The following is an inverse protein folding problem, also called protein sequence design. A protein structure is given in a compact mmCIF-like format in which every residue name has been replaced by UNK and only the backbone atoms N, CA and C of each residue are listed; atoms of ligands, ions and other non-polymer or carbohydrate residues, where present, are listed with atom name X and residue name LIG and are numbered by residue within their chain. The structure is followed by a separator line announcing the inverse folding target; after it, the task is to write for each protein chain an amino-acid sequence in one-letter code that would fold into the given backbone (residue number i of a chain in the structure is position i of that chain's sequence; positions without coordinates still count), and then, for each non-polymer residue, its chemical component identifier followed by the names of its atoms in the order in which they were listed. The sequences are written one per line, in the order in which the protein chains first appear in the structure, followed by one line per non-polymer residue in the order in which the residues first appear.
data_IF_799377323361
#
_entry.id   IF_799377323361
#
_cell.length_a   1.000
_cell.length_b   1.000
_cell.length_c   1.000
_cell.angle_alpha   90.00
_cell.angle_beta   90.00
_cell.angle_gamma   90.00
#
_symmetry.space_group_name_H-M   'P 1'
#
loop_
_entity.id
_entity.type
_entity.pdbx_description
1 polymer ?
#
# COMPACT_ATOMS: atom_id res chain seq x y z
N UNK A 1 -47.37 -20.68 17.30
CA UNK A 1 -46.40 -21.47 16.82
C UNK A 1 -45.81 -21.33 15.71
N UNK A 2 -46.34 -20.21 14.69
CA UNK A 2 -45.82 -20.20 13.54
C UNK A 2 -45.29 -18.59 13.50
N UNK A 3 -45.50 -17.92 14.09
CA UNK A 3 -45.14 -16.43 14.35
C UNK A 3 -43.79 -16.14 15.21
N UNK A 4 -43.36 -17.08 16.21
CA UNK A 4 -42.53 -17.25 17.13
C UNK A 4 -41.38 -17.81 16.21
N UNK A 5 -41.43 -18.55 15.09
CA UNK A 5 -40.38 -19.05 14.08
C UNK A 5 -39.85 -18.50 13.45
N UNK A 6 -40.78 -17.54 12.77
CA UNK A 6 -40.30 -16.33 11.76
C UNK A 6 -39.61 -14.70 12.73
N UNK A 7 -40.15 -14.71 13.65
CA UNK A 7 -39.34 -13.76 14.70
C UNK A 7 -37.69 -14.41 15.26
N UNK A 8 -37.51 -15.31 15.40
CA UNK A 8 -36.21 -16.23 15.60
C UNK A 8 -35.37 -16.17 14.38
N UNK A 9 -35.95 -16.71 12.73
CA UNK A 9 -35.48 -16.66 11.68
C UNK A 9 -34.80 -15.00 11.49
N UNK A 10 -35.79 -13.75 11.87
CA UNK A 10 -35.37 -12.83 11.40
C UNK A 10 -34.09 -12.34 12.23
N UNK A 11 -33.80 -12.90 13.61
CA UNK A 11 -32.72 -12.08 14.25
C UNK A 11 -31.67 -12.87 13.74
N UNK A 12 -31.97 -13.94 13.41
CA UNK A 12 -30.45 -14.76 12.97
C UNK A 12 -30.11 -13.87 11.70
N UNK A 13 -30.85 -13.45 10.49
CA UNK A 13 -30.55 -12.89 9.70
C UNK A 13 -29.78 -11.55 9.82
N UNK A 14 -30.55 -10.74 10.96
CA UNK A 14 -29.79 -9.15 11.11
C UNK A 14 -28.22 -9.72 12.02
N UNK A 15 -27.66 -10.27 12.31
CA UNK A 15 -26.86 -11.14 12.90
C UNK A 15 -25.35 -11.13 11.62
N UNK A 16 -25.88 -11.59 10.39
CA UNK A 16 -24.75 -11.85 9.01
C UNK A 16 -24.56 -10.56 8.64
N UNK A 17 -25.40 -9.61 8.49
CA UNK A 17 -25.38 -7.85 8.18
C UNK A 17 -24.07 -6.96 9.42
N UNK A 18 -24.00 -7.69 10.20
CA UNK A 18 -23.38 -6.96 10.81
C UNK A 18 -21.79 -6.88 10.59
N UNK A 19 -21.01 -7.12 9.77
CA UNK A 19 -19.81 -7.05 9.88
C UNK A 19 -19.24 -5.76 8.49
N UNK A 20 -19.34 -4.68 9.38
CA UNK A 20 -18.35 -3.82 9.59
C UNK A 20 -17.57 -3.73 9.29
N UNK A 21 -17.44 -1.90 8.76
CA UNK A 21 -16.77 -1.07 8.55
C UNK A 21 -16.05 -0.94 6.91
N UNK A 22 -16.44 0.46 6.11
CA UNK A 22 -15.54 0.65 5.48
C UNK A 22 -13.75 0.48 6.27
N UNK A 23 -12.91 -0.22 5.65
CA UNK A 23 -11.68 0.08 5.68
C UNK A 23 -11.06 1.17 5.82
N UNK A 24 -11.25 1.82 6.64
CA UNK A 24 -10.06 2.78 7.13
C UNK A 24 -8.48 1.90 7.20
N UNK A 25 -7.70 2.25 6.69
CA UNK A 25 -6.49 1.83 6.53
C UNK A 25 -5.79 1.43 7.44
N UNK A 26 -5.88 -0.10 8.01
CA UNK A 26 -5.65 -0.82 9.35
C UNK A 26 -4.54 -0.92 8.64
N UNK A 27 -3.07 -0.64 8.55
CA UNK A 27 -1.83 -1.21 8.59
C UNK A 27 -1.74 -2.33 9.53
N UNK A 28 -2.06 -3.39 8.91
CA UNK A 28 -1.79 -4.69 9.92
C UNK A 28 -0.10 -4.96 9.69
N UNK A 29 0.49 -4.68 10.51
CA UNK A 29 1.62 -5.04 10.91
C UNK A 29 1.85 -6.84 11.03
N UNK A 30 1.93 -7.15 9.91
CA UNK A 30 2.64 -8.69 9.65
C UNK A 30 1.63 -9.58 8.40
N UNK A 31 2.71 -9.18 7.72
CA UNK A 31 2.52 -9.54 6.21
C UNK A 31 3.73 -8.50 5.53
N UNK A 32 4.83 -9.27 4.76
CA UNK A 32 5.49 -8.84 3.69
C UNK A 32 4.76 -7.43 3.08
N UNK A 33 5.77 -6.26 3.35
CA UNK A 33 5.36 -5.50 2.61
C UNK A 33 5.02 -5.17 1.24
N UNK A 34 3.81 -6.19 0.38
CA UNK A 34 4.19 -6.09 -1.08
C UNK A 34 2.51 -5.15 -1.29
N UNK A 35 3.01 -4.45 -2.71
CA UNK A 35 2.12 -3.70 -2.90
C UNK A 35 0.94 -4.31 -3.98
N UNK A 36 -0.28 -3.99 -3.26
CA UNK A 36 -1.50 -4.26 -3.90
C UNK A 36 -1.65 -3.47 -4.90
N UNK A 37 -1.37 -2.25 -5.29
CA UNK A 37 -1.90 -1.50 -5.84
C UNK A 37 -0.75 -0.14 -6.14
N UNK A 38 -0.70 0.49 -7.49
CA UNK A 38 0.10 1.45 -7.54
C UNK A 38 -0.44 2.99 -7.41
N UNK A 39 -0.13 3.87 -7.15
CA UNK A 39 -0.19 5.05 -6.85
C UNK A 39 -0.80 5.86 -8.45
N UNK A 40 -1.76 6.35 -8.57
CA UNK A 40 -2.29 7.04 -9.84
C UNK A 40 -1.99 7.75 -10.22
N UNK A 41 -1.09 8.43 -9.40
CA UNK A 41 -0.65 10.23 -8.88
C UNK A 41 0.72 9.93 -8.79
N UNK A 42 1.37 11.03 -10.22
CA UNK A 42 2.96 11.11 -10.09
C UNK A 42 3.18 12.00 -9.20
N UNK A 43 4.12 11.30 -7.81
CA UNK A 43 4.74 11.60 -6.64
C UNK A 43 5.79 13.20 -7.23
N UNK A 44 5.81 14.29 -7.04
CA UNK A 44 6.82 15.25 -7.05
C UNK A 44 8.12 14.70 -6.67
N UNK A 45 9.21 15.11 -7.72
CA UNK A 45 10.34 14.16 -7.53
C UNK A 45 11.24 14.98 -5.96
N UNK A 46 10.54 16.23 -5.64
CA UNK A 46 11.60 17.17 -4.72
C UNK A 46 10.91 16.40 -3.23
N UNK A 47 9.62 15.89 -2.96
CA UNK A 47 9.48 15.02 -2.38
C UNK A 47 9.71 14.07 -1.49
N UNK A 48 10.15 13.31 -2.34
CA UNK A 48 10.55 11.64 -2.75
C UNK A 48 12.75 11.92 -2.46
N UNK A 49 12.48 11.07 -0.80
CA UNK A 49 13.74 10.85 -0.24
C UNK A 49 14.47 9.91 -0.54
N UNK A 50 14.03 8.68 -0.77
CA UNK A 50 14.25 7.45 -1.01
C UNK A 50 13.08 6.42 -1.82
N UNK A 51 13.86 5.48 -2.71
CA UNK A 51 13.42 4.26 -3.28
C UNK A 51 14.06 3.00 -2.41
N UNK A 52 12.94 2.71 -2.25
CA UNK A 52 13.08 0.69 -1.67
C UNK A 52 12.13 0.14 -2.90
N UNK A 53 12.91 -1.37 -3.33
CA UNK A 53 11.89 -2.27 -4.44
C UNK A 53 10.90 -3.08 -2.72
N UNK A 54 9.79 -3.74 -3.26
CA UNK A 54 9.13 -4.66 -2.66
C UNK A 54 10.28 -6.05 -2.17
N UNK A 55 9.82 -6.78 -1.35
CA UNK A 55 10.61 -8.36 -1.33
C UNK A 55 10.45 -9.12 -2.55
N UNK A 56 11.12 -9.65 -3.26
CA UNK A 56 11.01 -10.81 -4.24
C UNK A 56 10.11 -11.90 -4.28
N UNK A 57 9.55 -11.68 -3.07
CA UNK A 57 8.37 -12.83 -2.31
C UNK A 57 7.55 -12.41 -2.64
N UNK A 58 6.78 -11.22 -2.93
CA UNK A 58 5.60 -10.49 -3.28
C UNK A 58 5.23 -10.69 -4.90
N UNK A 59 4.15 -11.38 -5.04
CA UNK A 59 3.44 -11.74 -6.40
C UNK A 59 3.78 -10.51 -7.60
N UNK A 60 3.83 -9.16 -7.19
CA UNK A 60 4.04 -8.13 -7.64
C UNK A 60 5.43 -7.47 -7.71
N UNK A 61 6.58 -7.20 -8.39
CA UNK A 61 7.52 -6.48 -7.97
C UNK A 61 6.94 -4.64 -8.43
N UNK A 62 7.59 -4.08 -7.12
CA UNK A 62 6.88 -2.93 -7.51
C UNK A 62 8.15 -1.90 -6.12
N UNK A 63 8.45 -0.36 -6.66
CA UNK A 63 8.64 0.06 -5.94
C UNK A 63 8.43 0.88 -5.06
N UNK A 64 8.92 1.35 -3.92
CA UNK A 64 8.77 2.13 -3.01
C UNK A 64 8.84 3.67 -2.74
N UNK A 65 8.65 4.71 -2.87
CA UNK A 65 8.54 5.80 -3.09
C UNK A 65 8.33 6.32 -1.34
N UNK A 66 9.59 6.69 -0.78
CA UNK A 66 9.18 7.42 0.89
C UNK A 66 9.30 8.74 0.66
N UNK A 67 8.46 9.23 1.21
CA UNK A 67 8.39 11.17 1.02
C UNK A 67 9.13 11.70 2.26
N UNK A 68 9.31 13.08 2.29
CA UNK A 68 10.13 13.51 2.86
C UNK A 68 9.15 13.70 4.21
N UNK A 69 8.25 13.58 4.29
CA UNK A 69 6.72 13.69 5.24
C UNK A 69 6.55 12.34 6.06
N UNK A 70 7.28 10.75 5.78
CA UNK A 70 7.25 9.80 5.99
C UNK A 70 6.52 8.65 5.14
N UNK A 71 5.15 9.27 4.20
CA UNK A 71 4.48 8.60 3.38
C UNK A 71 5.07 7.89 2.29
N UNK A 72 4.42 6.32 2.41
CA UNK A 72 4.79 5.25 1.54
C UNK A 72 4.44 5.43 0.19
N UNK A 73 4.76 5.19 -1.28
CA UNK A 73 3.80 5.25 -2.49
C UNK A 73 4.11 4.17 -2.82
N UNK A 74 3.55 2.96 -3.76
CA UNK A 74 3.93 1.97 -4.15
C UNK A 74 3.82 2.46 -5.58
N UNK A 75 4.78 2.65 -6.70
CA UNK A 75 5.00 2.86 -7.73
C UNK A 75 5.61 2.28 -9.19
N UNK A 76 4.85 1.77 -10.07
CA UNK A 76 5.17 0.60 -11.21
C UNK A 76 6.27 0.95 -12.13
N UNK A 77 7.44 0.23 -11.57
CA UNK A 77 8.91 0.45 -12.26
C UNK A 77 8.88 0.37 -14.03
N UNK A 78 7.66 0.20 -14.53
CA UNK A 78 7.44 0.38 -15.72
C UNK A 78 7.10 1.73 -16.49
N UNK A 79 7.06 2.94 -15.48
CA UNK A 79 6.63 3.61 -15.45
C UNK A 79 7.84 4.56 -16.03
N UNK A 80 8.06 5.33 -17.16
CA UNK A 80 9.45 6.16 -18.07
C UNK A 80 9.63 7.21 -16.48
N UNK A 81 8.36 7.86 -15.98
CA UNK A 81 8.86 8.70 -14.87
C UNK A 81 9.60 8.39 -13.51
N UNK A 82 9.41 6.99 -13.40
CA UNK A 82 9.39 6.61 -11.61
C UNK A 82 11.42 6.08 -12.37
N UNK A 83 11.25 5.71 -13.28
CA UNK A 83 13.03 5.32 -13.62
C UNK A 83 13.61 6.53 -13.76
N UNK A 84 13.59 7.68 -14.38
CA UNK A 84 13.82 9.29 -14.00
C UNK A 84 13.73 9.59 -12.56
N UNK A 85 13.29 8.71 -11.83
CA UNK A 85 13.18 9.54 -10.38
C UNK A 85 14.15 8.26 -9.80
N UNK A 86 13.86 7.21 -9.86
CA UNK A 86 15.07 6.31 -9.06
C UNK A 86 16.38 7.03 -9.40
N UNK A 87 16.76 7.52 -11.17
CA UNK A 87 18.31 7.98 -11.48
C UNK A 87 18.61 8.50 -10.58
N UNK A 88 17.51 9.77 -10.66
CA UNK A 88 18.11 11.19 -9.85
C UNK A 88 18.21 11.45 -8.35
N UNK A 89 17.78 9.99 -8.05
CA UNK A 89 17.47 10.15 -6.01
C UNK A 89 18.82 8.75 -6.25
N UNK A 90 19.37 7.99 -6.84
CA UNK A 90 20.46 7.28 -6.58
C UNK A 90 21.74 8.10 -6.96
N UNK A 91 22.28 8.75 -7.95
CA UNK A 91 22.96 9.56 -8.01
C UNK A 91 22.84 10.82 -7.30
N UNK A 92 22.43 11.16 -6.21
CA UNK A 92 22.10 11.66 -5.10
C UNK A 92 23.19 10.87 -3.48
N UNK A 93 22.29 9.98 -3.84
CA UNK A 93 22.42 9.00 -2.87
C UNK A 93 24.44 8.09 -3.28
N UNK A 94 24.28 7.89 -3.76
CA UNK A 94 25.75 7.80 -4.69
C UNK A 94 27.32 8.86 -3.91
N UNK A 95 26.23 10.17 -4.05
CA UNK A 95 26.69 11.45 -3.58
C UNK A 95 27.27 11.15 -2.21
N UNK A 96 26.48 10.93 -1.39
CA UNK A 96 26.47 10.47 0.15
C UNK A 96 26.86 8.90 0.80
N UNK A 97 28.44 9.46 1.21
CA UNK A 97 28.58 8.16 2.01
C UNK A 97 28.21 7.42 3.11
N UNK A 98 27.81 6.07 2.95
CA UNK A 98 26.95 5.59 4.02
C UNK A 98 25.65 4.80 3.75
N UNK A 99 25.89 4.05 2.32
CA UNK A 99 24.66 3.25 2.19
C UNK A 99 25.38 1.81 1.50
N UNK A 100 25.53 1.03 2.50
CA UNK A 100 25.72 -0.75 2.31
C UNK A 100 25.32 -1.60 3.07
#
# INVERSE_FOLDING_TARGET
MKTLTALLLLGLLCSLHTTSTAVMGISLKTTRDCCVKFSQRRIPLGAVVSVSRTSSSCPQQALVFTTKKGNRFCVDPSQAWVQSYVTKIESRSLSLPGQR
#
